data_IF_755160081304
#
_entry.id   IF_755160081304
#
_cell.length_a   1.000
_cell.length_b   1.000
_cell.length_c   1.000
_cell.angle_alpha   90.00
_cell.angle_beta   90.00
_cell.angle_gamma   90.00
#
_symmetry.space_group_name_H-M   'P 1'
#
loop_
_entity.id
_entity.type
_entity.pdbx_description
1 polymer ?
#
# COMPACT_ATOMS: atom_id res chain seq x y z
N UNK A 1 -26.30 0.98 -17.85
CA UNK A 1 -25.69 -0.16 -17.06
C UNK A 1 -25.13 0.35 -15.82
N UNK A 2 -25.68 0.64 -14.50
CA UNK A 2 -25.01 1.39 -13.45
C UNK A 2 -23.98 0.23 -12.97
N UNK A 3 -22.66 0.77 -13.14
CA UNK A 3 -21.18 -0.16 -12.98
C UNK A 3 -21.57 -0.27 -11.82
N UNK A 4 -21.77 -1.21 -10.63
CA UNK A 4 -21.92 -1.11 -9.67
C UNK A 4 -20.29 -1.33 -8.87
N UNK A 5 -19.22 -0.56 -8.59
CA UNK A 5 -18.51 -0.51 -8.33
C UNK A 5 -17.75 -1.70 -6.67
N UNK A 6 -17.07 -2.29 -6.68
CA UNK A 6 -16.88 -3.29 -5.42
C UNK A 6 -16.49 -2.48 -4.41
N UNK A 7 -17.08 -2.38 -3.12
CA UNK A 7 -16.53 -1.69 -2.15
C UNK A 7 -15.63 -1.67 -1.43
N UNK A 8 -14.98 -0.78 -1.18
CA UNK A 8 -13.54 -0.50 -0.48
C UNK A 8 -13.56 -1.80 1.00
N UNK A 9 -12.73 -2.67 1.32
CA UNK A 9 -13.01 -3.65 2.46
C UNK A 9 -11.92 -3.71 3.60
N UNK A 10 -12.27 -3.64 4.58
CA UNK A 10 -11.08 -3.56 5.68
C UNK A 10 -11.06 -5.11 6.86
N UNK A 11 -10.13 -6.03 6.54
CA UNK A 11 -10.38 -7.22 7.66
C UNK A 11 -9.04 -6.89 9.13
N UNK A 12 -10.06 -6.97 10.20
CA UNK A 12 -9.38 -6.72 11.17
C UNK A 12 -8.70 -8.58 11.81
N UNK A 13 -7.18 -8.46 11.37
CA UNK A 13 -6.64 -9.60 11.88
C UNK A 13 -6.24 -9.45 13.13
N UNK A 14 -6.87 -10.53 13.89
CA UNK A 14 -6.22 -10.58 15.98
C UNK A 14 -4.83 -11.08 15.82
N UNK A 15 -3.54 -11.34 16.21
CA UNK A 15 -2.81 -12.48 16.34
C UNK A 15 -2.33 -12.63 15.10
N UNK A 16 -1.67 -11.62 14.19
CA UNK A 16 -1.07 -11.76 12.56
C UNK A 16 0.42 -12.01 12.70
N UNK A 17 0.92 -12.49 11.94
CA UNK A 17 2.53 -12.72 11.53
C UNK A 17 2.71 -12.51 10.43
N UNK A 18 3.92 -11.45 10.15
CA UNK A 18 4.42 -10.73 8.96
C UNK A 18 5.59 -11.91 9.12
N UNK A 19 6.13 -12.66 7.88
CA UNK A 19 7.21 -13.29 8.02
C UNK A 19 7.71 -13.54 6.48
N UNK A 20 9.09 -13.26 6.14
CA UNK A 20 9.40 -13.00 5.08
C UNK A 20 8.59 -12.74 3.99
N UNK A 21 7.46 -11.68 3.72
CA UNK A 21 6.73 -11.17 2.92
C UNK A 21 5.54 -12.06 3.22
N UNK A 22 5.08 -12.67 3.97
CA UNK A 22 3.97 -13.59 4.14
C UNK A 22 3.25 -13.05 4.64
N UNK A 23 1.99 -12.41 5.39
CA UNK A 23 0.99 -12.63 6.18
C UNK A 23 0.27 -13.81 6.70
N UNK A 24 0.72 -14.35 7.89
CA UNK A 24 -0.05 -15.77 8.57
C UNK A 24 -1.19 -14.93 9.67
N UNK A 25 -2.49 -15.96 9.65
CA UNK A 25 -3.19 -15.82 10.76
C UNK A 25 -4.14 -17.47 10.58
N UNK A 26 -3.95 -18.26 12.06
CA UNK A 26 -4.77 -19.53 12.40
C UNK A 26 -4.88 -20.45 10.95
N UNK A 27 -3.64 -20.51 10.37
CA UNK A 27 -3.75 -21.77 9.14
C UNK A 27 -4.40 -20.78 8.12
N UNK A 28 -4.76 -19.82 7.54
CA UNK A 28 -4.50 -18.76 6.74
C UNK A 28 -2.78 -18.01 6.38
N UNK A 29 -2.70 -17.85 4.89
CA UNK A 29 -1.99 -17.01 4.27
C UNK A 29 -1.76 -16.51 3.39
N UNK A 30 -1.17 -15.35 3.10
CA UNK A 30 -1.42 -14.27 2.33
C UNK A 30 -0.01 -13.94 1.83
N UNK A 31 0.11 -13.82 0.54
CA UNK A 31 1.77 -13.69 -0.16
C UNK A 31 1.66 -12.23 -0.48
N UNK A 32 2.69 -11.48 -0.08
CA UNK A 32 2.66 -10.13 -0.25
C UNK A 32 4.05 -10.32 -1.60
N UNK A 33 4.81 -11.48 -1.38
CA UNK A 33 5.94 -10.79 -2.08
C UNK A 33 6.21 -12.76 -2.20
N UNK A 34 7.23 -12.90 -3.56
CA UNK A 34 7.72 -14.82 -2.99
C UNK A 34 8.99 -14.67 -1.88
N UNK A 35 8.71 -15.79 -1.16
CA UNK A 35 9.66 -16.02 0.11
C UNK A 35 11.28 -16.31 -0.06
N UNK A 36 12.02 -15.33 0.31
CA UNK A 36 13.73 -15.42 0.47
C UNK A 36 13.78 -16.48 1.09
N UNK A 37 13.62 -17.64 1.96
CA UNK A 37 13.95 -18.13 2.62
C UNK A 37 12.74 -19.34 2.51
N UNK A 38 13.22 -20.99 2.16
CA UNK A 38 12.26 -22.30 1.77
C UNK A 38 11.93 -22.44 3.53
N UNK A 39 12.50 -21.67 4.66
CA UNK A 39 11.48 -22.25 5.99
C UNK A 39 11.81 -21.08 6.41
N UNK A 40 10.84 -20.25 6.58
CA UNK A 40 10.32 -18.83 7.86
C UNK A 40 11.14 -19.20 8.66
N UNK A 41 11.99 -18.77 9.55
CA UNK A 41 12.32 -18.14 10.87
C UNK A 41 11.11 -17.56 11.62
N UNK A 42 10.66 -18.45 12.74
CA UNK A 42 9.63 -17.88 13.37
C UNK A 42 10.18 -17.08 14.84
N UNK A 43 11.18 -16.14 14.44
CA UNK A 43 11.65 -15.36 15.51
C UNK A 43 11.16 -13.94 14.91
N UNK A 44 10.91 -12.98 15.51
CA UNK A 44 10.52 -11.69 15.45
C UNK A 44 10.88 -10.89 17.08
N UNK A 45 11.73 -9.62 16.97
CA UNK A 45 11.70 -8.97 17.96
C UNK A 45 10.44 -8.10 18.59
N UNK A 46 10.27 -7.81 17.13
CA UNK A 46 8.91 -6.66 16.94
C UNK A 46 7.63 -7.02 16.99
N UNK A 47 7.37 -6.37 17.90
CA UNK A 47 5.85 -7.49 18.34
C UNK A 47 5.02 -5.40 18.49
N UNK A 48 3.72 -5.28 17.87
CA UNK A 48 2.85 -4.00 17.80
C UNK A 48 1.83 -4.17 17.51
N UNK A 49 0.85 -3.50 18.68
CA UNK A 49 -0.49 -4.01 18.82
C UNK A 49 -1.29 -3.44 18.43
N UNK A 50 -1.16 -2.24 17.33
CA UNK A 50 -2.47 -2.08 16.29
C UNK A 50 -1.36 -2.08 15.05
N UNK A 51 -1.85 -2.33 13.78
CA UNK A 51 -0.83 -1.84 13.11
C UNK A 51 -1.95 -2.15 11.29
N UNK A 52 -1.43 -1.58 10.24
CA UNK A 52 -2.26 -1.47 8.88
C UNK A 52 -1.39 -1.85 7.79
N UNK A 53 -1.81 -2.47 7.32
CA UNK A 53 -0.83 -3.41 5.57
C UNK A 53 -1.60 -2.41 5.03
N UNK A 54 -1.16 -1.53 4.40
CA UNK A 54 -1.41 -1.03 2.79
C UNK A 54 -0.96 -1.85 1.49
N UNK A 55 -0.04 -2.19 1.62
CA UNK A 55 0.50 -2.65 0.63
C UNK A 55 0.23 -4.43 -0.10
N UNK A 56 -0.24 -4.03 -1.32
CA UNK A 56 -0.51 -5.12 -1.69
C UNK A 56 0.70 -6.39 -2.66
N UNK A 57 0.25 -7.32 -3.20
CA UNK A 57 1.35 -8.10 -3.91
C UNK A 57 1.52 -7.20 -4.82
N UNK A 58 0.91 -7.15 -5.84
CA UNK A 58 1.15 -6.38 -7.13
C UNK A 58 1.55 -4.97 -7.14
N UNK A 59 1.42 -4.10 -6.06
CA UNK A 59 2.49 -3.01 -5.72
C UNK A 59 3.63 -3.05 -5.16
N UNK A 60 4.05 -4.42 -4.62
CA UNK A 60 5.27 -4.43 -3.87
C UNK A 60 5.94 -5.08 -5.06
N UNK A 61 5.17 -5.58 -6.34
CA UNK A 61 6.07 -6.00 -7.63
C UNK A 61 6.26 -4.97 -8.22
N UNK A 62 5.58 -4.09 -9.20
CA UNK A 62 5.47 -3.29 -9.75
C UNK A 62 5.10 -1.67 -9.63
N UNK A 63 5.97 -1.01 -9.35
CA UNK A 63 6.05 0.56 -9.03
C UNK A 63 4.19 1.70 -10.09
N UNK A 64 4.29 0.92 -11.02
CA UNK A 64 2.81 1.63 -11.28
C UNK A 64 1.52 1.35 -10.69
N UNK A 65 1.60 0.04 -10.03
CA UNK A 65 0.28 -0.67 -8.97
C UNK A 65 0.85 -0.20 -7.58
N UNK A 66 1.83 -0.01 -7.24
CA UNK A 66 2.17 1.07 -6.05
C UNK A 66 1.33 1.94 -6.11
N UNK A 67 2.09 2.97 -7.23
CA UNK A 67 1.37 4.14 -7.19
C UNK A 67 -0.57 4.38 -7.11
N UNK A 68 -1.13 3.62 -7.94
CA UNK A 68 -2.36 3.47 -8.47
C UNK A 68 -3.01 2.82 -6.74
N UNK A 69 -2.59 1.62 -6.26
CA UNK A 69 -3.08 1.22 -5.25
C UNK A 69 -2.86 1.70 -3.55
N UNK A 70 -1.55 1.25 -3.47
CA UNK A 70 -0.72 1.28 -2.37
C UNK A 70 -0.48 2.51 -2.10
N UNK A 71 -0.38 3.50 -2.37
CA UNK A 71 -0.08 5.14 -2.19
C UNK A 71 -1.66 5.32 -2.21
N UNK A 72 -2.99 5.36 -2.43
CA UNK A 72 -3.80 5.78 -1.78
C UNK A 72 -4.71 4.87 -0.62
N UNK A 73 -4.14 3.34 -0.74
CA UNK A 73 -4.67 2.99 0.55
C UNK A 73 -4.03 2.98 1.25
N UNK A 74 -3.17 3.79 1.26
CA UNK A 74 -2.10 4.22 2.43
C UNK A 74 -2.61 5.71 3.40
N UNK A 75 -3.09 6.30 2.24
CA UNK A 75 -4.02 7.55 3.12
C UNK A 75 -5.38 7.27 4.21
N UNK A 76 -6.19 6.04 3.76
CA UNK A 76 -7.21 5.12 4.35
C UNK A 76 -6.65 4.24 5.27
N UNK A 77 -5.24 3.73 5.39
CA UNK A 77 -4.67 3.00 6.67
C UNK A 77 -4.16 3.97 7.64
N UNK A 78 -3.61 4.88 7.66
CA UNK A 78 -3.16 5.75 8.54
C UNK A 78 -4.14 5.61 9.99
N UNK A 79 -5.37 5.98 9.80
CA UNK A 79 -6.38 5.92 11.03
C UNK A 79 -6.74 4.31 11.88
N UNK A 80 -5.82 3.55 11.77
CA UNK A 80 -6.08 2.12 11.90
C UNK A 80 -4.71 1.72 12.41
N UNK A 81 -3.66 2.72 13.09
CA UNK A 81 -1.96 2.11 13.64
C UNK A 81 -0.88 2.57 12.79
N UNK A 82 0.06 1.31 13.12
CA UNK A 82 1.31 1.75 12.51
C UNK A 82 0.75 1.18 11.19
N UNK A 83 1.77 2.28 10.23
CA UNK A 83 1.74 1.91 8.99
C UNK A 83 2.32 1.20 8.27
N UNK A 84 2.44 -0.10 8.09
CA UNK A 84 3.33 -0.92 7.78
C UNK A 84 3.25 -1.94 6.64
N UNK A 85 4.43 -2.55 5.85
CA UNK A 85 5.01 -2.89 4.83
C UNK A 85 6.01 -3.68 4.46
N UNK A 86 6.25 -4.80 3.45
CA UNK A 86 7.20 -5.98 3.62
C UNK A 86 8.76 -4.79 3.46
N UNK A 87 9.86 -5.24 3.80
CA UNK A 87 11.48 -5.23 3.48
C UNK A 87 11.59 -5.20 2.14
N UNK A 88 10.52 -4.92 1.07
CA UNK A 88 10.94 -4.90 -0.44
C UNK A 88 11.46 -3.59 -0.87
N UNK A 89 13.33 -3.86 -1.15
CA UNK A 89 13.90 -2.61 -1.29
C UNK A 89 12.97 -1.80 -2.68
N UNK A 90 12.82 -0.65 -2.12
CA UNK A 90 11.98 0.62 -3.10
C UNK A 90 12.98 0.86 -4.29
N UNK A 91 12.69 1.14 -5.30
CA UNK A 91 12.97 1.82 -7.13
C UNK A 91 13.44 3.54 -5.98
N UNK A 92 14.61 3.77 -6.69
CA UNK A 92 14.76 5.89 -6.31
C UNK A 92 13.24 6.42 -6.89
N UNK A 93 13.32 6.13 -7.74
CA UNK A 93 11.32 6.59 -8.02
C UNK A 93 10.47 6.62 -6.70
N UNK A 94 10.29 5.12 -6.50
CA UNK A 94 9.26 4.80 -4.89
C UNK A 94 9.47 5.61 -3.95
N UNK A 95 10.86 6.21 -3.60
CA UNK A 95 11.37 6.35 -2.62
C UNK A 95 11.28 8.16 -2.71
N UNK A 96 11.48 8.75 -3.66
CA UNK A 96 11.05 9.86 -3.84
C UNK A 96 9.67 10.34 -4.12
N UNK A 97 8.41 9.51 -4.53
CA UNK A 97 7.10 9.52 -4.28
C UNK A 97 6.65 9.43 -2.93
N UNK A 98 7.29 8.19 -2.28
CA UNK A 98 7.28 8.61 -0.68
C UNK A 98 7.19 10.02 -0.05
N UNK A 99 8.67 10.75 -0.70
CA UNK A 99 9.25 11.78 0.20
C UNK A 99 8.06 12.99 -0.10
N UNK A 100 7.54 12.65 -1.44
CA UNK A 100 6.81 14.07 -2.04
C UNK A 100 5.30 13.21 -1.26
N UNK A 101 4.96 12.25 -1.12
CA UNK A 101 3.19 12.33 -0.39
C UNK A 101 3.52 12.07 0.91
N UNK A 102 4.58 12.34 1.57
CA UNK A 102 5.12 12.25 3.02
C UNK A 102 4.59 10.87 3.71
N UNK A 103 5.06 9.78 3.03
CA UNK A 103 4.60 8.55 3.40
C UNK A 103 6.05 8.45 4.02
N UNK A 104 5.67 7.44 5.41
CA UNK A 104 7.20 7.08 6.50
C UNK A 104 6.57 5.30 7.30
N UNK A 105 6.41 4.67 5.74
CA UNK A 105 5.82 3.28 6.65
C UNK A 105 7.03 2.21 7.12
N UNK A 106 6.80 1.67 8.16
CA UNK A 106 7.77 0.80 8.85
C UNK A 106 8.00 0.03 8.22
N UNK A 107 9.27 -0.90 7.48
CA UNK A 107 9.37 -1.54 6.22
C UNK A 107 10.30 -3.08 7.46
N UNK A 108 9.36 -3.97 7.42
CA UNK A 108 9.36 -4.91 8.39
C UNK A 108 9.48 -6.48 7.60
N UNK A 109 10.68 -7.00 7.73
CA UNK A 109 11.13 -8.83 7.42
C UNK A 109 10.04 -9.26 8.03
N UNK A 110 10.19 -9.34 9.50
CA UNK A 110 9.27 -9.98 10.39
C UNK A 110 8.61 -9.18 11.73
N UNK A 111 7.81 -9.37 11.73
CA UNK A 111 6.77 -8.88 13.30
C UNK A 111 5.27 -9.39 13.64
N UNK A 112 5.10 -9.33 14.72
CA UNK A 112 4.05 -10.00 15.23
C UNK A 112 3.16 -8.73 16.02
N UNK A 113 1.84 -9.15 15.35
CA UNK A 113 1.11 -7.75 15.09
C UNK A 113 -0.41 -8.22 16.41
N UNK A 114 -0.59 -7.94 17.26
CA UNK A 114 -1.67 -8.54 18.30
C UNK A 114 -3.02 -7.84 16.90
N UNK A 115 -3.43 -6.72 16.42
CA UNK A 115 -4.34 -6.45 15.90
C UNK A 115 -3.26 -5.85 14.30
N UNK A 116 -4.05 -6.39 13.40
CA UNK A 116 -3.79 -5.42 12.09
C UNK A 116 -4.56 -5.99 11.04
N UNK A 117 -4.67 -4.97 10.55
CA UNK A 117 -5.98 -4.55 9.03
C UNK A 117 -4.81 -4.65 8.03
N UNK A 118 -5.95 -5.28 7.04
CA UNK A 118 -5.38 -5.48 5.45
C UNK A 118 -6.32 -5.32 4.93
N UNK A 119 -6.46 -4.66 3.71
CA UNK A 119 -7.33 -3.77 2.64
C UNK A 119 -7.74 -4.47 1.63
N UNK A 120 -9.00 -5.28 1.60
CA UNK A 120 -8.64 -5.24 -0.36
C UNK A 120 -10.01 -4.13 -0.91
N UNK A 121 -8.72 -3.14 -1.58
CA UNK A 121 -9.28 -1.77 -2.43
C UNK A 121 -9.30 -1.96 -4.04
N UNK A 122 -10.02 -3.35 -4.32
CA UNK A 122 -9.74 -3.15 -6.03
C UNK A 122 -10.79 -2.64 -6.52
N UNK A 123 -12.21 -1.66 -5.83
CA UNK A 123 -12.49 -1.40 -6.98
C UNK A 123 -12.72 -0.24 -7.16
N UNK A 124 -12.68 0.31 -8.13
CA UNK A 124 -12.34 1.76 -8.64
C UNK A 124 -13.44 2.97 -8.25
N UNK A 125 -14.33 2.90 -6.82
CA UNK A 125 -15.33 3.45 -6.40
C UNK A 125 -15.39 4.77 -5.80
N UNK A 126 -15.71 5.97 -5.57
CA UNK A 126 -16.20 7.10 -5.62
C UNK A 126 -14.81 7.19 -4.30
N UNK A 127 -15.39 6.25 -3.18
CA UNK A 127 -14.45 6.99 -2.24
C UNK A 127 -12.89 6.74 -2.75
N UNK A 128 -12.29 5.94 -3.32
CA UNK A 128 -11.13 5.67 -4.01
C UNK A 128 -10.32 6.89 -4.98
N UNK A 129 -11.54 6.94 -5.75
CA UNK A 129 -11.31 8.63 -6.58
C UNK A 129 -11.02 10.05 -5.86
N UNK A 130 -11.92 10.14 -4.82
CA UNK A 130 -11.61 10.64 -3.58
C UNK A 130 -10.31 10.89 -2.86
N UNK A 131 -9.96 9.70 -2.14
CA UNK A 131 -8.54 9.78 -2.75
C UNK A 131 -7.41 9.66 -3.10
N UNK A 132 -7.86 9.75 -4.13
CA UNK A 132 -6.52 10.15 -5.78
C UNK A 132 -6.84 11.48 -5.54
N UNK A 133 -8.03 12.35 -5.87
CA UNK A 133 -7.84 13.57 -5.31
C UNK A 133 -7.12 14.35 -4.59
N UNK A 134 -7.20 13.81 -3.23
CA UNK A 134 -6.92 14.34 -2.24
C UNK A 134 -5.08 13.91 -2.33
N UNK A 135 -4.52 12.70 -2.63
CA UNK A 135 -3.11 12.77 -3.19
C UNK A 135 -2.44 13.83 -4.04
N UNK A 136 -3.69 14.07 -5.50
CA UNK A 136 -3.01 14.73 -6.35
C UNK A 136 -3.03 16.90 -6.07
N UNK A 137 -3.73 16.89 -5.18
CA UNK A 137 -3.98 18.15 -3.69
C UNK A 137 -2.58 18.38 -3.25
N UNK A 138 -2.01 16.94 -2.54
CA UNK A 138 -0.99 17.13 -1.67
C UNK A 138 0.45 17.38 -2.30
N UNK A 139 0.17 16.74 -4.02
CA UNK A 139 1.55 17.38 -4.86
C UNK A 139 1.50 18.04 -5.55
N UNK A 140 0.57 19.28 -5.87
CA UNK A 140 0.56 19.99 -6.29
C UNK A 140 1.54 21.40 -5.60
N UNK A 141 1.25 21.26 -4.71
CA UNK A 141 1.57 22.12 -3.58
C UNK A 141 3.60 21.63 -3.40
N UNK A 142 4.04 20.47 -3.38
CA UNK A 142 5.43 20.41 -3.31
C UNK A 142 6.31 20.78 -4.73
N UNK A 143 5.83 20.86 -5.64
CA UNK A 143 6.49 20.83 -7.12
C UNK A 143 6.58 21.56 -8.26
N UNK A 144 7.04 22.68 -7.51
CA UNK A 144 7.92 23.82 -8.11
C UNK A 144 8.54 24.20 -9.53
N UNK A 145 9.52 23.10 -8.92
CA UNK A 145 11.38 23.16 -9.57
C UNK A 145 12.00 22.09 -9.83
N UNK A 146 11.66 20.73 -9.87
CA UNK A 146 12.51 19.37 -10.06
C UNK A 146 11.40 18.22 -10.91
N UNK A 147 12.02 18.18 -11.97
CA UNK A 147 11.78 16.77 -12.56
C UNK A 147 10.65 16.34 -13.57
N UNK A 148 11.18 17.00 -15.11
CA UNK A 148 10.28 16.88 -16.24
C UNK A 148 9.70 15.54 -16.02
N UNK A 149 10.90 14.48 -15.95
CA UNK A 149 10.35 13.04 -16.47
C UNK A 149 8.82 12.52 -15.26
N UNK A 150 9.02 12.81 -14.01
CA UNK A 150 8.16 12.29 -12.98
C UNK A 150 6.66 13.01 -13.45
N UNK A 151 6.36 13.95 -13.87
CA UNK A 151 5.20 14.11 -14.22
C UNK A 151 5.00 13.38 -15.12
N UNK A 152 5.32 12.58 -16.02
CA UNK A 152 4.53 11.58 -16.63
C UNK A 152 4.36 10.26 -16.08
N UNK A 153 4.55 9.67 -15.30
CA UNK A 153 3.90 8.75 -14.77
C UNK A 153 2.97 9.00 -13.51
N UNK A 154 2.60 10.15 -12.94
CA UNK A 154 1.63 10.33 -12.12
C UNK A 154 0.60 10.92 -13.29
N UNK A 155 0.92 11.75 -14.29
CA UNK A 155 -0.03 11.79 -15.07
C UNK A 155 -0.70 10.95 -16.16
N UNK A 156 0.17 9.44 -16.31
CA UNK A 156 0.10 8.55 -16.95
C UNK A 156 -1.37 7.86 -16.05
N UNK A 157 -0.53 7.76 -14.33
CA UNK A 157 -1.75 6.83 -13.63
C UNK A 157 -2.93 7.50 -13.18
N UNK A 158 -2.89 9.19 -13.77
CA UNK A 158 -4.35 9.84 -13.55
C UNK A 158 -5.10 9.52 -14.06
N UNK A 159 -4.30 9.74 -15.55
CA UNK A 159 -5.62 9.46 -16.98
C UNK A 159 -5.80 7.84 -17.33
N UNK A 160 -5.06 6.86 -16.53
CA UNK A 160 -6.11 5.90 -16.69
C UNK A 160 -6.44 5.36 -15.87
N UNK A 161 -7.11 6.33 -14.46
CA UNK A 161 -7.94 6.07 -13.75
C UNK A 161 -9.37 7.38 -13.95
N UNK A 162 -8.84 8.47 -14.97
CA UNK A 162 -9.46 8.95 -15.80
C UNK A 162 -10.30 8.64 -16.47
N UNK A 163 -9.39 7.92 -17.41
CA UNK A 163 -9.97 7.30 -18.66
C UNK A 163 -11.32 6.00 -18.63
N UNK A 164 -11.33 6.08 -17.57
CA UNK A 164 -12.46 4.71 -16.53
C UNK A 164 -13.73 5.76 -16.86
N UNK A 165 -13.70 6.97 -16.75
CA UNK A 165 -14.64 7.82 -16.82
C UNK A 165 -15.83 7.73 -18.14
N UNK A 166 -15.62 6.96 -18.76
CA UNK A 166 -16.71 6.60 -19.83
C UNK A 166 -17.22 4.83 -20.08
#
# INVERSE_FOLDING_TARGET
>A
IVQTHLPTRGFLLKEAWLLDGVVYKKGACTYLQPRKKKRPLLETDIEIAQAALYATASGIEYFGQWLIDDCVTYSLAQVYGALVTTDKKMSNHGLAYEQCFGMHPYRLESAYFKELVVFDDVGQNENKRQRFRDLKHKNACRHRREAASWRIYFAWAIRCIETFEK
#
